data_IF_444798891249
#
_entry.id   IF_444798891249
#
_cell.length_a   1.000
_cell.length_b   1.000
_cell.length_c   1.000
_cell.angle_alpha   90.00
_cell.angle_beta   90.00
_cell.angle_gamma   90.00
#
_symmetry.space_group_name_H-M   'P 1'
#
loop_
_entity.id
_entity.type
_entity.pdbx_description
1 polymer ?
#
# COMPACT_ATOMS: atom_id res chain seq x y z
N UNK A 1 14.91 13.86 14.02
CA UNK A 1 14.01 13.01 13.72
C UNK A 1 12.20 13.23 13.67
N UNK A 2 12.10 13.48 14.85
CA UNK A 2 10.38 13.99 15.02
C UNK A 2 10.42 14.60 14.04
N UNK A 3 10.61 16.14 14.59
CA UNK A 3 10.90 17.56 13.88
C UNK A 3 10.71 17.14 11.84
N UNK A 4 11.65 16.80 11.79
CA UNK A 4 11.68 16.36 10.44
C UNK A 4 10.37 15.81 9.68
N UNK A 5 10.43 14.21 10.37
CA UNK A 5 9.13 13.29 9.79
C UNK A 5 7.56 14.43 10.16
N UNK A 6 7.68 15.28 11.45
CA UNK A 6 6.43 16.48 11.12
C UNK A 6 6.31 17.18 10.13
N UNK A 7 7.42 17.77 10.25
CA UNK A 7 7.92 18.89 8.68
C UNK A 7 6.84 18.01 7.07
N UNK A 8 7.81 16.99 6.86
CA UNK A 8 7.05 15.99 5.72
C UNK A 8 6.10 15.43 5.84
N UNK A 9 5.34 15.42 7.03
CA UNK A 9 3.73 15.39 7.20
C UNK A 9 2.76 16.80 6.82
N UNK A 10 3.67 18.00 7.06
CA UNK A 10 2.95 19.02 6.72
C UNK A 10 3.14 19.45 5.25
N UNK A 11 4.50 19.04 4.68
CA UNK A 11 4.49 19.06 3.51
C UNK A 11 3.82 18.25 2.53
N UNK A 12 3.52 17.12 3.10
CA UNK A 12 2.49 16.40 2.26
C UNK A 12 0.92 16.29 2.00
N UNK A 13 0.60 17.10 2.97
CA UNK A 13 -0.46 17.82 3.28
C UNK A 13 -0.86 19.45 2.08
N UNK A 14 0.52 19.63 2.03
CA UNK A 14 0.19 21.15 1.32
C UNK A 14 0.28 20.69 -0.34
N UNK A 15 1.62 19.98 -0.34
CA UNK A 15 2.20 19.37 -2.38
C UNK A 15 1.14 19.24 -2.53
N UNK A 16 0.21 18.07 -1.59
CA UNK A 16 -0.87 16.72 -2.25
C UNK A 16 0.05 16.07 -3.46
N UNK A 17 -0.75 16.09 -4.84
CA UNK A 17 0.15 15.61 -6.05
C UNK A 17 1.73 16.16 -6.33
N UNK A 18 2.22 16.88 -6.15
CA UNK A 18 3.54 17.49 -6.26
C UNK A 18 4.53 16.32 -5.48
N UNK A 19 4.14 16.08 -4.63
CA UNK A 19 4.66 15.39 -3.44
C UNK A 19 5.16 13.69 -4.06
N UNK A 20 4.28 13.67 -4.87
CA UNK A 20 4.27 12.42 -5.82
C UNK A 20 5.84 11.83 -6.29
N UNK A 21 6.62 12.40 -6.54
CA UNK A 21 7.73 12.87 -7.26
C UNK A 21 8.62 12.31 -6.16
N UNK A 22 8.64 13.12 -5.17
CA UNK A 22 9.89 12.96 -3.69
C UNK A 22 8.82 12.12 -3.18
N UNK A 23 8.11 11.31 -3.07
CA UNK A 23 7.35 10.22 -2.38
C UNK A 23 8.14 8.80 -2.71
N UNK A 24 8.48 8.99 -4.11
CA UNK A 24 9.10 7.69 -4.53
C UNK A 24 10.69 7.63 -4.06
N UNK A 25 11.20 8.81 -4.15
CA UNK A 25 12.76 8.81 -3.30
C UNK A 25 12.82 8.34 -2.24
N UNK A 26 11.93 9.00 -1.26
CA UNK A 26 12.14 9.00 0.05
C UNK A 26 11.39 7.39 0.35
N UNK A 27 10.63 6.80 -0.38
CA UNK A 27 9.82 5.62 0.33
C UNK A 27 11.38 4.37 0.82
N UNK A 28 11.94 4.02 -0.30
CA UNK A 28 12.90 3.19 0.26
C UNK A 28 13.96 3.14 1.92
N UNK A 29 14.09 4.85 1.82
CA UNK A 29 14.61 5.29 2.75
C UNK A 29 14.22 5.54 4.04
N UNK A 30 12.58 5.39 4.26
CA UNK A 30 11.91 5.59 4.90
C UNK A 30 11.73 3.78 5.61
N UNK A 31 11.70 2.80 4.36
CA UNK A 31 11.31 1.77 5.05
C UNK A 31 12.45 1.01 5.46
N UNK A 32 14.04 1.41 5.38
CA UNK A 32 15.00 1.19 6.46
C UNK A 32 14.65 1.89 7.30
N UNK A 33 14.43 2.82 7.41
CA UNK A 33 14.11 2.99 8.89
C UNK A 33 13.03 3.08 10.21
N UNK A 34 11.81 2.20 9.07
CA UNK A 34 10.64 1.88 10.10
C UNK A 34 11.14 0.41 10.77
N UNK A 35 12.17 -0.17 10.30
CA UNK A 35 12.51 -1.23 10.90
C UNK A 35 14.16 -1.07 11.50
N UNK A 36 14.55 -0.46 12.07
CA UNK A 36 15.80 0.38 12.86
C UNK A 36 15.23 0.09 14.45
N UNK A 37 16.17 -0.36 14.76
CA UNK A 37 16.05 -0.72 16.39
C UNK A 37 15.74 0.57 17.40
N UNK A 38 16.14 1.65 16.63
CA UNK A 38 16.10 2.93 17.89
C UNK A 38 14.55 3.03 17.23
N UNK A 39 13.73 2.50 18.42
CA UNK A 39 11.70 2.97 18.47
C UNK A 39 11.39 4.24 18.01
N UNK A 40 11.69 5.32 18.62
CA UNK A 40 11.42 6.61 18.75
C UNK A 40 11.58 7.17 17.01
N UNK A 41 13.06 6.80 16.33
CA UNK A 41 12.46 6.56 14.87
C UNK A 41 11.91 6.10 14.01
N UNK A 42 11.91 4.89 14.30
CA UNK A 42 11.44 3.75 13.70
C UNK A 42 9.44 4.34 13.60
N UNK A 43 8.89 4.62 14.98
CA UNK A 43 7.69 4.92 14.96
C UNK A 43 7.18 6.57 14.37
N UNK A 44 7.80 7.31 14.67
CA UNK A 44 7.84 9.03 13.69
C UNK A 44 7.85 8.60 12.40
N UNK A 45 8.99 7.63 11.95
CA UNK A 45 8.62 6.93 10.33
C UNK A 45 7.74 6.57 9.76
N UNK A 46 7.11 5.57 11.01
CA UNK A 46 5.70 4.79 10.70
C UNK A 46 4.60 5.73 10.81
N UNK A 47 4.32 6.86 11.36
CA UNK A 47 3.80 7.57 11.39
C UNK A 47 3.71 8.78 10.15
N UNK A 48 4.73 9.04 9.35
CA UNK A 48 4.77 9.55 8.57
C UNK A 48 4.52 8.94 7.23
N UNK A 49 4.97 7.74 7.09
CA UNK A 49 4.64 6.69 6.05
C UNK A 49 2.96 6.64 6.04
N UNK A 50 2.64 6.28 7.55
CA UNK A 50 0.39 6.59 7.58
C UNK A 50 0.57 7.58 7.11
N UNK A 51 0.50 9.01 7.51
CA UNK A 51 0.21 10.21 7.49
C UNK A 51 0.23 10.34 5.91
N UNK A 52 1.43 10.27 5.03
CA UNK A 52 1.32 10.41 3.49
C UNK A 52 0.52 9.56 2.99
N UNK A 53 0.43 8.52 2.86
CA UNK A 53 -0.69 7.52 2.71
C UNK A 53 -2.30 7.73 2.80
N UNK A 54 -2.42 8.52 4.03
CA UNK A 54 -3.81 9.04 3.99
C UNK A 54 -4.02 10.30 3.38
N UNK A 55 -2.88 10.90 3.02
CA UNK A 55 -3.31 12.68 2.33
C UNK A 55 -2.79 12.39 1.12
N UNK A 56 -2.00 11.15 0.16
CA UNK A 56 -1.59 11.41 -0.95
C UNK A 56 -1.88 9.79 -1.51
N UNK A 57 -2.42 10.05 -2.76
CA UNK A 57 -2.86 8.49 -3.55
C UNK A 57 -2.49 8.27 -4.44
N UNK A 58 -1.20 8.12 -4.03
CA UNK A 58 0.30 7.36 -5.02
C UNK A 58 0.02 6.28 -5.31
N UNK A 59 -0.38 6.02 -6.84
CA UNK A 59 -0.78 5.13 -7.09
C UNK A 59 0.87 4.05 -7.54
N UNK A 60 1.86 4.82 -7.47
CA UNK A 60 3.61 4.31 -7.22
C UNK A 60 3.68 3.32 -6.24
N UNK A 61 3.24 4.40 -5.30
CA UNK A 61 3.83 3.52 -4.01
C UNK A 61 3.96 2.35 -3.79
N UNK A 62 3.06 1.53 -4.49
CA UNK A 62 2.04 0.32 -4.33
C UNK A 62 3.13 -0.36 -4.75
N UNK A 63 3.74 -0.39 -5.89
CA UNK A 63 4.88 -1.44 -6.51
C UNK A 63 6.21 -1.50 -5.73
N UNK A 64 6.13 -0.46 -5.20
CA UNK A 64 7.48 -0.20 -4.35
C UNK A 64 7.44 -0.85 -3.06
N UNK A 65 5.92 -0.92 -2.37
CA UNK A 65 5.66 -1.82 -1.19
C UNK A 65 5.53 -3.59 -1.18
N UNK A 66 5.31 -3.55 -2.51
CA UNK A 66 5.12 -5.13 -2.96
C UNK A 66 7.09 -5.69 -3.15
N UNK A 67 7.18 -4.76 -3.78
CA UNK A 67 9.24 -5.32 -3.94
C UNK A 67 10.23 -4.81 -2.47
N UNK A 68 9.62 -4.26 -1.90
CA UNK A 68 10.33 -4.43 -0.17
C UNK A 68 9.69 -5.47 0.38
N UNK A 69 8.40 -5.89 0.34
CA UNK A 69 7.76 -7.19 0.92
C UNK A 69 8.73 -8.54 0.50
N UNK A 70 9.16 -8.54 -0.81
CA UNK A 70 9.48 -9.43 -1.51
C UNK A 70 10.95 -9.87 -1.28
N UNK A 71 11.89 -8.60 -1.34
CA UNK A 71 12.97 -8.29 -1.49
C UNK A 71 13.51 -8.07 -0.20
N UNK A 72 12.96 -7.87 0.90
CA UNK A 72 13.82 -7.68 2.10
C UNK A 72 13.23 -8.59 3.26
N UNK A 73 14.36 -9.09 3.72
CA UNK A 73 14.58 -10.55 4.57
C UNK A 73 13.47 -10.83 5.89
N UNK A 74 13.59 -9.03 6.45
CA UNK A 74 13.05 -8.50 7.38
C UNK A 74 11.53 -9.34 7.70
N UNK A 75 11.45 -9.88 8.33
CA UNK A 75 9.34 -10.00 8.39
C UNK A 75 8.23 -8.93 9.45
N UNK A 76 9.45 -8.35 9.96
CA UNK A 76 9.12 -6.82 10.37
C UNK A 76 8.74 -5.72 9.21
N UNK A 77 9.44 -5.62 8.57
CA UNK A 77 9.04 -4.95 7.44
C UNK A 77 8.28 -5.45 6.45
N UNK A 78 7.96 -6.81 6.32
CA UNK A 78 7.25 -7.57 5.83
C UNK A 78 5.50 -7.29 6.12
N UNK A 79 5.70 -7.66 7.57
CA UNK A 79 3.91 -6.83 8.23
C UNK A 79 3.80 -5.39 7.96
N UNK A 80 4.57 -4.74 8.56
CA UNK A 80 4.14 -3.24 8.03
C UNK A 80 4.21 -2.78 6.07
N UNK A 81 4.64 -3.42 5.78
CA UNK A 81 4.19 -3.48 4.27
C UNK A 81 2.65 -4.05 3.60
N UNK A 82 2.35 -4.88 4.54
CA UNK A 82 1.28 -5.49 4.46
C UNK A 82 -0.01 -4.17 5.61
N UNK A 83 0.71 -3.77 6.12
CA UNK A 83 -0.44 -3.01 7.37
C UNK A 83 -0.88 -1.24 6.19
N UNK A 84 0.18 -1.09 5.55
CA UNK A 84 0.43 -0.20 4.63
C UNK A 84 -0.54 -0.28 3.72
N UNK A 85 -0.42 -0.88 2.82
CA UNK A 85 -1.30 -2.02 1.92
C UNK A 85 -2.60 -1.99 2.35
N UNK A 86 -3.64 -2.34 3.78
CA UNK A 86 -4.75 -2.32 4.43
C UNK A 86 -5.26 -0.68 4.33
N UNK A 87 -4.17 -0.08 4.92
CA UNK A 87 -4.40 1.30 5.10
C UNK A 87 -4.68 1.76 3.81
N UNK A 88 -4.24 1.73 2.49
CA UNK A 88 -4.60 1.89 1.46
C UNK A 88 -5.27 1.42 0.38
N UNK A 89 -6.30 0.12 1.02
CA UNK A 89 -7.60 -0.67 0.86
C UNK A 89 -8.89 0.24 1.71
N UNK A 90 -8.27 0.79 2.70
CA UNK A 90 -9.59 1.59 3.61
C UNK A 90 -9.44 3.20 3.08
N UNK A 91 -8.19 3.82 2.60
CA UNK A 91 -8.67 5.04 2.17
C UNK A 91 -8.68 5.83 1.11
N UNK A 92 -8.18 4.25 0.17
CA UNK A 92 -8.28 4.39 -1.26
C UNK A 92 -9.63 4.00 -2.10
N UNK A 93 -10.62 3.71 -1.28
CA UNK A 93 -12.17 2.94 -1.43
C UNK A 93 -12.35 3.84 -2.90
N UNK A 94 -13.18 3.42 -4.05
CA UNK A 94 -13.80 4.01 -4.80
C UNK A 94 -12.77 4.75 -5.82
N UNK A 95 -11.20 4.10 -5.70
CA UNK A 95 -10.59 5.10 -6.49
C UNK A 95 -10.59 4.11 -7.96
N UNK A 96 -9.98 4.64 -9.20
CA UNK A 96 -9.83 3.27 -10.10
C UNK A 96 -8.22 2.45 -9.63
N UNK A 97 -7.60 3.46 -8.93
CA UNK A 97 -6.28 2.82 -8.34
C UNK A 97 -6.01 1.75 -7.75
N UNK A 98 -6.54 1.49 -7.14
CA UNK A 98 -6.99 0.21 -6.64
C UNK A 98 -7.42 -1.15 -7.49
N UNK A 99 -8.02 -0.94 -8.32
CA UNK A 99 -8.68 -1.61 -9.51
C UNK A 99 -7.53 -2.28 -10.47
N UNK A 100 -6.45 -1.25 -11.09
CA UNK A 100 -5.26 -1.27 -11.88
C UNK A 100 -4.36 -2.10 -10.73
N UNK A 101 -4.53 -1.78 -9.22
CA UNK A 101 -3.44 -2.27 -8.41
C UNK A 101 -3.88 -4.06 -8.45
N UNK A 102 -4.28 -4.43 -8.47
CA UNK A 102 -5.60 -5.87 -8.17
C UNK A 102 -4.52 -6.98 -8.23
N UNK A 103 -3.59 -7.02 -9.37
CA UNK A 103 -2.73 -8.24 -9.66
C UNK A 103 -1.60 -7.98 -8.50
N UNK A 104 -0.85 -6.63 -8.13
CA UNK A 104 0.06 -6.23 -7.11
C UNK A 104 -0.61 -6.44 -5.92
N UNK A 105 -1.84 -7.04 -5.26
CA UNK A 105 -2.84 -7.24 -4.38
C UNK A 105 -2.22 -8.83 -3.88
N UNK A 106 -2.48 -8.90 -4.82
CA UNK A 106 -2.71 -10.73 -5.26
C UNK A 106 -1.44 -11.22 -4.93
N UNK A 107 -0.34 -10.30 -5.84
CA UNK A 107 0.77 -10.81 -5.41
C UNK A 107 1.41 -10.71 -4.08
N UNK A 108 1.18 -9.40 -3.36
CA UNK A 108 1.83 -9.54 -1.72
C UNK A 108 0.99 -10.37 -1.12
N UNK A 109 -0.24 -10.84 -1.17
CA UNK A 109 -0.90 -11.34 -0.15
C UNK A 109 -0.50 -12.91 -0.91
N UNK A 110 -0.26 -13.70 -2.03
CA UNK A 110 0.47 -14.92 -1.96
C UNK A 110 1.72 -15.15 -1.20
N UNK A 111 2.53 -13.77 -1.45
CA UNK A 111 3.79 -13.87 -0.83
C UNK A 111 3.81 -14.36 0.43
N UNK A 112 2.92 -13.63 1.61
CA UNK A 112 3.21 -12.84 2.68
C UNK A 112 2.09 -14.11 3.34
N UNK A 113 1.56 -14.59 2.72
CA UNK A 113 0.88 -15.94 3.12
C UNK A 113 1.70 -17.13 3.48
N UNK A 114 2.67 -16.93 2.85
CA UNK A 114 3.54 -18.17 3.20
C UNK A 114 5.00 -17.64 3.97
N UNK A 115 4.81 -16.48 4.78
CA UNK A 115 5.59 -16.16 5.53
C UNK A 115 5.81 -17.10 6.92
N UNK A 116 7.19 -17.18 7.35
CA UNK A 116 7.32 -18.06 8.63
C UNK A 116 6.85 -17.30 10.13
N UNK A 117 6.75 -16.01 9.83
CA UNK A 117 6.18 -15.30 11.08
C UNK A 117 4.88 -15.48 11.01
N UNK A 118 3.55 -15.57 12.38
CA UNK A 118 2.27 -15.47 12.40
C UNK A 118 1.66 -14.26 12.33
N UNK A 119 2.47 -13.25 12.83
CA UNK A 119 2.13 -12.11 12.64
C UNK A 119 2.07 -11.61 11.20
N UNK A 120 2.87 -11.48 10.32
CA UNK A 120 2.84 -11.59 9.10
C UNK A 120 1.75 -11.64 8.54
N UNK A 121 1.17 -13.44 8.82
CA UNK A 121 -0.14 -14.21 7.97
C UNK A 121 -1.01 -13.72 8.41
N UNK A 122 -1.10 -13.27 10.16
CA UNK A 122 -2.46 -12.15 10.45
C UNK A 122 -2.79 -11.23 9.65
N UNK A 123 -1.58 -10.23 9.58
CA UNK A 123 -2.45 -9.19 9.12
C UNK A 123 -2.47 -9.41 7.32
N UNK A 124 -1.67 -10.48 7.01
CA UNK A 124 -1.95 -10.51 5.31
C UNK A 124 -4.17 -11.08 5.62
N UNK A 125 -4.40 -12.29 6.22
CA UNK A 125 -5.47 -12.75 6.37
C UNK A 125 -6.29 -11.19 6.45
N UNK A 126 -6.04 -10.22 7.00
CA UNK A 126 -7.23 -9.05 7.49
C UNK A 126 -7.05 -8.30 5.75
N UNK A 127 -5.56 -7.71 5.10
CA UNK A 127 -5.47 -7.55 4.24
C UNK A 127 -6.86 -8.23 3.03
N UNK A 128 -6.21 -9.44 3.26
CA UNK A 128 -7.70 -10.36 1.55
C UNK A 128 -8.78 -9.78 2.13
N UNK A 129 -8.88 -10.15 3.39
CA UNK A 129 -10.67 -9.85 3.59
C UNK A 129 -11.05 -8.61 3.41
N UNK A 130 -10.09 -7.38 3.36
CA UNK A 130 -10.64 -6.54 2.70
C UNK A 130 -10.35 -6.16 1.32
N UNK A 131 -9.62 -6.17 0.84
CA UNK A 131 -9.56 -6.60 -0.65
C UNK A 131 -10.89 -7.38 -1.54
N UNK A 132 -11.02 -8.51 -0.55
CA UNK A 132 -12.08 -9.13 -1.44
C UNK A 132 -13.39 -8.00 -1.28
N UNK A 133 -13.51 -7.95 -0.09
CA UNK A 133 -14.72 -6.77 0.13
C UNK A 133 -14.22 -5.39 -0.69
N UNK A 134 -13.38 -4.64 -1.34
CA UNK A 134 -13.91 -3.99 -2.22
C UNK A 134 -13.82 -4.41 -3.74
N UNK A 135 -13.25 -5.55 -3.89
CA UNK A 135 -12.99 -5.94 -5.20
C UNK A 135 -14.77 -6.40 -5.65
N UNK A 136 -15.86 -6.91 -4.31
CA UNK A 136 -16.73 -7.19 -4.71
C UNK A 136 -17.60 -6.25 -4.96
N UNK A 137 -17.37 -5.11 -4.10
CA UNK A 137 -18.10 -3.90 -4.56
C UNK A 137 -17.47 -2.96 -5.68
N UNK A 138 -17.00 -3.35 -5.95
CA UNK A 138 -16.04 -2.61 -7.07
C UNK A 138 -16.65 -3.35 -8.84
N UNK A 139 -16.92 -5.14 -8.26
CA UNK A 139 -17.46 -5.24 -9.70
C UNK A 139 -19.32 -5.19 -9.67
N UNK A 140 -20.24 -4.88 -8.27
CA UNK A 140 -21.24 -4.43 -8.19
C UNK A 140 -21.81 -3.13 -9.06
N UNK A 141 -19.92 -2.59 -9.43
CA UNK A 141 -21.06 -1.18 -10.07
C UNK A 141 -21.21 -0.61 -11.15
N UNK A 142 -21.97 -0.21 -11.33
CA UNK A 142 -22.72 -0.52 -12.90
C UNK A 142 -21.68 0.29 -14.02
N UNK A 143 -20.56 0.36 -13.87
CA UNK A 143 -19.50 0.77 -14.52
C UNK A 143 -18.55 -0.37 -15.10
N UNK A 144 -18.93 -1.34 -14.53
CA UNK A 144 -18.12 -2.95 -14.69
C UNK A 144 -18.56 -3.61 -15.82
N UNK A 145 -20.45 -3.56 -15.91
CA UNK A 145 -20.94 -4.19 -16.86
C UNK A 145 -20.73 -3.93 -18.40
N UNK A 146 -20.16 -2.75 -18.62
CA UNK A 146 -19.87 -2.45 -19.94
C UNK A 146 -18.24 -3.09 -20.72
N UNK A 147 -17.73 -3.92 -19.67
CA UNK A 147 -16.46 -4.10 -20.79
C UNK A 147 -16.60 -5.49 -20.87
N UNK A 148 -17.74 -6.06 -20.22
CA UNK A 148 -17.35 -7.75 -21.08
C UNK A 148 -18.27 -7.90 -21.64
N UNK A 149 -18.56 -7.05 -22.92
CA UNK A 149 -19.64 -7.50 -24.09
C UNK A 149 -18.78 -6.60 -25.22
N UNK A 150 -17.32 -6.72 -25.58
CA UNK A 150 -16.84 -6.69 -27.08
C UNK A 150 -15.93 -8.46 -26.85
N UNK A 151 -16.10 -9.29 -27.35
CA UNK A 151 -16.22 -10.74 -28.03
C UNK A 151 -16.41 -10.73 -28.29
N UNK A 152 -17.55 -10.99 -29.22
CA UNK A 152 -18.21 -11.37 -30.96
C UNK A 152 -18.13 -10.81 -31.90
N UNK A 153 -17.49 -10.82 -32.44
CA UNK A 153 -17.67 -11.20 -34.00
C UNK A 153 -15.66 -10.73 -34.91
N UNK A 154 -15.70 -12.22 -34.87
CA UNK A 154 -14.50 -12.47 -36.25
C UNK A 154 -15.27 -13.62 -36.48
N UNK A 155 -16.35 -14.04 -37.29
CA UNK A 155 -16.06 -14.75 -38.74
C UNK A 155 -15.66 -14.37 -40.30
#
# INVERSE_FOLDING_TARGET
MKQECHLLSLLSKKLLGDFEAYAEFLIPVLFKLVVITILVIAESTDNFITMMLHNCKFARIFPCIVDCAKNDPSAVLCAKCCDYALLMLEYWVGTPKIQHSADLYEDLIKWCMGDAMSEVRSMTRTCYSMFAKNLAKALATPIFKFSCCDTKDYK
#
